data_IF_400114273514
#
_entry.id   IF_400114273514
#
_cell.length_a   1.000
_cell.length_b   1.000
_cell.length_c   1.000
_cell.angle_alpha   90.00
_cell.angle_beta   90.00
_cell.angle_gamma   90.00
#
_symmetry.space_group_name_H-M   'P 1'
#
loop_
_entity.id
_entity.type
_entity.pdbx_description
1 polymer ?
#
# COMPACT_ATOMS: atom_id res chain seq x y z
N UNK A 1 -21.16 4.34 14.94
CA UNK A 1 -21.79 2.16 14.94
C UNK A 1 -20.58 1.05 15.00
N UNK A 2 -19.58 1.23 13.71
CA UNK A 2 -18.56 0.43 13.65
C UNK A 2 -17.16 1.00 14.59
N UNK A 3 -16.91 2.36 14.46
CA UNK A 3 -16.07 2.80 16.16
C UNK A 3 -16.41 2.29 17.69
N UNK A 4 -18.06 1.85 17.64
CA UNK A 4 -18.44 1.00 19.29
C UNK A 4 -18.46 -0.02 19.05
N UNK A 5 -18.23 -0.50 17.86
CA UNK A 5 -17.81 -2.29 18.19
C UNK A 5 -16.35 -2.09 18.14
N UNK A 6 -15.42 -1.32 17.45
CA UNK A 6 -14.02 -1.83 17.73
C UNK A 6 -13.75 -1.73 19.16
N UNK A 7 -14.02 -0.92 20.06
CA UNK A 7 -14.06 -0.70 21.72
C UNK A 7 -14.28 -2.57 22.18
N UNK A 8 -14.98 -2.76 21.43
CA UNK A 8 -15.49 -4.43 22.33
C UNK A 8 -14.55 -5.04 21.27
N UNK A 9 -13.59 -6.01 22.04
CA UNK A 9 -12.77 -6.81 21.66
C UNK A 9 -13.15 -8.21 21.46
N UNK A 10 -14.45 -8.53 21.67
CA UNK A 10 -15.14 -10.06 22.02
C UNK A 10 -16.50 -9.73 20.59
N UNK A 11 -16.19 -8.79 19.73
CA UNK A 11 -17.16 -9.25 18.86
C UNK A 11 -16.34 -9.04 17.29
N UNK A 12 -15.38 -9.38 17.08
CA UNK A 12 -14.53 -9.13 15.83
C UNK A 12 -15.16 -9.93 14.97
N UNK A 13 -15.88 -10.97 14.82
CA UNK A 13 -16.54 -12.49 13.73
C UNK A 13 -17.57 -11.35 13.49
N UNK A 14 -18.78 -10.22 14.34
CA UNK A 14 -19.49 -9.79 13.89
C UNK A 14 -19.04 -8.18 13.16
N UNK A 15 -18.00 -7.98 13.50
CA UNK A 15 -17.03 -6.23 13.04
C UNK A 15 -16.84 -7.15 11.75
N UNK A 16 -16.22 -8.15 11.39
CA UNK A 16 -16.49 -8.54 10.03
C UNK A 16 -17.08 -8.60 8.76
N UNK A 17 -18.22 -9.29 9.34
CA UNK A 17 -19.76 -9.57 8.95
C UNK A 17 -20.22 -8.07 8.14
N UNK A 18 -20.41 -7.37 9.23
CA UNK A 18 -20.60 -6.04 9.01
C UNK A 18 -19.77 -5.17 8.24
N UNK A 19 -18.57 -5.28 7.87
CA UNK A 19 -17.37 -4.54 7.19
C UNK A 19 -17.92 -5.67 5.69
N UNK A 20 -18.09 -6.61 5.46
CA UNK A 20 -17.80 -7.32 4.37
C UNK A 20 -19.30 -6.94 4.17
N UNK A 21 -20.06 -7.09 4.21
CA UNK A 21 -21.56 -6.72 4.17
C UNK A 21 -21.51 -5.45 3.34
N UNK A 22 -21.50 -4.26 3.97
CA UNK A 22 -21.04 -3.14 3.86
C UNK A 22 -20.46 -2.50 2.63
N UNK A 23 -18.85 -3.29 2.52
CA UNK A 23 -18.36 -3.00 1.39
C UNK A 23 -18.65 -4.07 0.46
N UNK A 24 -19.28 -5.29 0.10
CA UNK A 24 -19.39 -5.99 -1.34
C UNK A 24 -20.80 -5.89 -1.62
N UNK A 25 -21.73 -5.85 -0.86
CA UNK A 25 -23.11 -5.60 -0.94
C UNK A 25 -23.87 -4.22 -1.07
N UNK A 26 -23.94 -3.38 0.03
CA UNK A 26 -24.41 -2.10 -0.12
C UNK A 26 -23.77 -1.02 -0.55
N UNK A 27 -22.10 -0.89 -0.40
CA UNK A 27 -21.31 0.86 -1.06
C UNK A 27 -19.96 -0.33 -1.63
N UNK A 28 -20.16 -1.02 -2.46
CA UNK A 28 -18.95 -1.37 -3.06
C UNK A 28 -18.18 -0.67 -4.05
N UNK A 29 -18.86 0.94 -4.58
CA UNK A 29 -17.58 1.78 -4.93
C UNK A 29 -17.23 2.96 -3.56
N UNK A 30 -17.99 2.62 -2.38
CA UNK A 30 -17.03 3.81 -1.46
C UNK A 30 -15.55 3.67 -0.83
N UNK A 31 -14.65 4.75 -1.07
CA UNK A 31 -13.75 4.10 -0.61
C UNK A 31 -13.04 4.06 0.66
N UNK A 32 -13.96 5.23 0.95
CA UNK A 32 -13.54 5.28 2.51
C UNK A 32 -13.68 4.03 3.38
N UNK A 33 -14.86 3.53 3.34
CA UNK A 33 -15.51 2.51 3.80
C UNK A 33 -14.51 1.05 3.63
N UNK A 34 -13.86 0.94 2.76
CA UNK A 34 -13.37 -0.36 2.34
C UNK A 34 -11.90 0.26 2.97
N UNK A 35 -11.47 1.54 2.94
CA UNK A 35 -10.33 2.08 3.49
C UNK A 35 -9.81 1.80 4.89
N UNK A 36 -11.09 2.12 5.30
CA UNK A 36 -11.64 1.46 6.99
C UNK A 36 -11.21 -0.22 7.24
N UNK A 37 -12.07 -1.02 6.84
CA UNK A 37 -11.78 -2.13 6.60
C UNK A 37 -10.69 -3.25 6.92
N UNK A 38 -10.00 -2.41 5.38
CA UNK A 38 -8.44 -2.70 5.42
C UNK A 38 -7.25 -2.21 6.58
N UNK A 39 -7.70 -1.43 7.51
CA UNK A 39 -7.23 -0.85 8.76
C UNK A 39 -7.54 -2.03 9.55
N UNK A 40 -8.88 -1.82 9.65
CA UNK A 40 -9.29 -2.97 10.71
C UNK A 40 -8.68 -4.54 10.65
N UNK A 41 -8.52 -4.96 9.55
CA UNK A 41 -8.10 -6.03 9.35
C UNK A 41 -6.35 -6.32 9.58
N UNK A 42 -5.56 -4.79 8.71
CA UNK A 42 -4.39 -4.79 9.44
C UNK A 42 -3.86 -4.86 10.75
N UNK A 43 -5.25 -4.39 11.83
CA UNK A 43 -4.99 -3.98 13.65
C UNK A 43 -5.22 -5.36 13.88
N UNK A 44 -6.13 -6.08 13.20
CA UNK A 44 -5.89 -7.93 13.79
C UNK A 44 -4.94 -8.35 12.80
N UNK A 45 -3.67 -8.34 12.14
CA UNK A 45 -2.81 -8.63 11.63
C UNK A 45 -3.09 -9.30 10.53
N UNK A 46 -4.40 -9.40 10.30
CA UNK A 46 -4.59 -10.10 8.57
C UNK A 46 -4.35 -9.29 7.53
N UNK A 47 -2.98 -8.83 7.36
CA UNK A 47 -2.49 -8.67 6.19
C UNK A 47 -2.63 -9.09 5.20
N UNK A 48 -3.21 -9.93 4.67
CA UNK A 48 -3.64 -10.90 3.33
C UNK A 48 -4.96 -10.12 3.20
N UNK A 49 -6.04 -10.27 3.82
CA UNK A 49 -7.37 -9.53 4.30
C UNK A 49 -7.46 -7.99 3.15
N UNK A 50 -6.43 -7.63 4.39
CA UNK A 50 -6.24 -6.17 4.15
C UNK A 50 -5.82 -5.85 2.31
N UNK A 51 -4.66 -6.66 2.20
CA UNK A 51 -4.25 -6.46 0.75
C UNK A 51 -5.47 -6.70 -0.47
N UNK A 52 -6.37 -7.98 -0.18
CA UNK A 52 -7.20 -8.06 -1.46
C UNK A 52 -8.22 -6.87 -1.02
N UNK A 53 -8.88 -6.61 0.14
CA UNK A 53 -9.49 -5.77 -0.15
C UNK A 53 -9.17 -4.51 -0.60
N UNK A 54 -7.93 -3.93 -0.46
CA UNK A 54 -7.37 -2.51 -1.57
C UNK A 54 -7.40 -3.01 -2.80
N UNK A 55 -6.75 -4.08 -3.44
CA UNK A 55 -6.05 -4.22 -4.33
C UNK A 55 -7.70 -4.50 -5.27
N UNK A 56 -8.75 -5.25 -4.39
CA UNK A 56 -10.44 -5.15 -5.00
C UNK A 56 -10.95 -3.52 -5.10
N UNK A 57 -10.54 -3.02 -3.69
CA UNK A 57 -11.16 -1.53 -4.12
C UNK A 57 -10.19 -0.45 -5.31
N UNK A 58 -9.18 -1.13 -5.61
CA UNK A 58 -8.38 -0.16 -6.65
C UNK A 58 -9.11 -0.61 -7.99
N UNK A 59 -9.56 -2.04 -8.45
CA UNK A 59 -10.00 -2.40 -9.58
C UNK A 59 -11.56 -2.01 -9.69
N UNK A 60 -12.04 -1.74 -8.20
CA UNK A 60 -13.28 -0.95 -8.32
C UNK A 60 -13.44 0.67 -8.58
N UNK A 61 -12.08 1.32 -7.82
CA UNK A 61 -12.16 2.85 -8.31
C UNK A 61 -10.69 2.97 -8.55
N UNK A 62 -10.42 3.03 -9.57
CA UNK A 62 -8.96 2.73 -10.26
C UNK A 62 -8.28 4.24 -10.15
N UNK A 63 -7.06 4.81 -10.21
CA UNK A 63 -6.21 5.91 -10.50
C UNK A 63 -6.67 6.66 -8.60
N UNK A 64 -6.93 5.83 -8.27
CA UNK A 64 -7.49 7.11 -6.29
C UNK A 64 -5.76 6.65 -5.77
N UNK A 65 -5.34 7.94 -5.77
CA UNK A 65 -3.83 7.85 -5.23
C UNK A 65 -4.15 7.49 -3.74
N UNK A 66 -5.07 7.74 -2.79
CA UNK A 66 -5.19 7.25 -1.33
C UNK A 66 -5.19 5.94 -1.06
N UNK A 67 -5.61 5.27 -2.77
CA UNK A 67 -5.58 3.58 -1.78
C UNK A 67 -4.50 3.03 -2.68
N UNK A 68 -3.35 3.81 -3.57
CA UNK A 68 -2.43 3.26 -3.88
C UNK A 68 -1.23 3.31 -2.60
N UNK A 69 -1.16 4.27 -2.02
CA UNK A 69 -0.62 4.52 -1.01
C UNK A 69 -1.01 3.59 0.43
N UNK A 70 -1.98 3.67 0.52
CA UNK A 70 -2.70 2.35 1.32
C UNK A 70 -2.22 0.97 0.93
N UNK A 71 -1.77 0.48 -0.15
CA UNK A 71 -1.45 -0.78 -0.60
C UNK A 71 0.35 -0.77 -0.48
N UNK A 72 1.01 0.40 -0.46
CA UNK A 72 2.22 0.37 -0.70
C UNK A 72 2.76 0.67 0.85
N UNK A 73 2.20 1.32 1.64
CA UNK A 73 2.19 1.46 3.47
C UNK A 73 1.85 -0.48 4.14
N UNK A 74 0.71 -0.89 3.71
CA UNK A 74 0.44 -1.93 4.06
C UNK A 74 1.89 -3.19 3.81
N UNK A 75 2.39 -3.16 2.37
CA UNK A 75 3.13 -4.27 2.67
C UNK A 75 4.39 -3.91 2.53
N UNK A 76 4.67 -2.35 3.33
CA UNK A 76 6.24 -2.43 4.18
C UNK A 76 5.85 -2.34 5.43
N UNK A 77 4.83 -2.03 6.05
CA UNK A 77 4.39 -2.45 7.30
C UNK A 77 4.26 -4.61 7.49
N UNK A 78 3.82 -5.21 6.69
CA UNK A 78 4.40 -6.08 6.29
C UNK A 78 5.50 -6.98 6.23
N UNK A 79 6.76 -6.03 5.88
CA UNK A 79 7.71 -5.99 5.48
C UNK A 79 8.04 -6.69 3.84
N UNK A 80 7.70 -6.71 3.19
CA UNK A 80 7.87 -7.41 1.47
C UNK A 80 7.87 -6.43 1.02
N UNK A 81 9.20 -6.01 0.97
CA UNK A 81 9.79 -4.39 0.54
C UNK A 81 10.04 -5.15 -1.20
N UNK A 82 10.29 -6.24 -1.81
CA UNK A 82 10.20 -6.45 -2.97
C UNK A 82 9.01 -6.26 -3.43
N UNK A 83 7.75 -6.24 -2.78
CA UNK A 83 6.23 -6.09 -3.49
C UNK A 83 5.72 -4.08 -3.19
N UNK A 84 6.51 -3.87 -2.35
CA UNK A 84 6.73 -2.56 -2.65
C UNK A 84 7.51 -1.81 -3.68
N UNK A 85 8.75 -2.31 -4.17
CA UNK A 85 8.94 -1.57 -4.99
C UNK A 85 8.45 -1.95 -6.26
N UNK A 86 7.95 -3.28 -6.57
CA UNK A 86 7.15 -3.70 -7.39
C UNK A 86 5.67 -2.37 -7.46
N UNK A 87 4.95 -2.25 -6.56
CA UNK A 87 4.26 -1.18 -6.39
C UNK A 87 4.18 -0.07 -6.93
N UNK A 88 5.50 0.44 -6.17
CA UNK A 88 5.88 2.25 -6.73
C UNK A 88 6.23 2.08 -8.40
N UNK A 89 6.92 1.07 -8.34
CA UNK A 89 7.16 0.96 -10.21
C UNK A 89 5.47 0.97 -11.04
N UNK A 90 5.22 0.39 -10.70
CA UNK A 90 3.69 0.30 -10.98
C UNK A 90 3.16 1.71 -11.40
N UNK A 91 2.71 2.21 -9.82
CA UNK A 91 2.38 3.58 -9.93
C UNK A 91 2.64 4.45 -10.70
N UNK A 92 4.37 4.33 -10.67
CA UNK A 92 4.88 5.55 -11.25
C UNK A 92 4.84 5.74 -12.98
N UNK A 93 4.64 4.26 -13.61
CA UNK A 93 4.66 3.96 -14.79
C UNK A 93 3.41 4.26 -15.65
N UNK A 94 2.04 3.66 -14.44
CA UNK A 94 0.99 3.87 -15.15
C UNK A 94 -0.04 5.17 -14.78
N UNK A 95 0.84 6.15 -13.48
CA UNK A 95 0.20 7.48 -13.68
C UNK A 95 0.20 8.24 -14.93
N UNK A 96 -0.97 8.97 -15.01
CA UNK A 96 -1.30 9.76 -16.00
C UNK A 96 -1.15 11.23 -15.98
N UNK A 97 -1.03 11.65 -14.50
CA UNK A 97 -0.52 12.59 -13.72
C UNK A 97 1.32 12.66 -13.27
N UNK A 98 1.99 13.48 -14.38
CA UNK A 98 3.51 13.45 -13.91
C UNK A 98 3.29 14.45 -12.46
N UNK A 99 2.46 15.06 -11.84
CA UNK A 99 3.11 15.46 -10.52
C UNK A 99 3.02 14.51 -9.83
N UNK A 100 2.01 13.50 -9.86
CA UNK A 100 1.36 12.51 -8.59
C UNK A 100 3.11 11.49 -9.14
N UNK A 101 3.06 11.04 -10.48
CA UNK A 101 4.47 10.26 -10.72
C UNK A 101 5.85 10.96 -10.02
N UNK A 102 5.69 12.07 -10.02
CA UNK A 102 7.24 12.61 -9.63
C UNK A 102 7.20 12.46 -8.33
N UNK A 103 6.19 13.01 -7.09
CA UNK A 103 5.57 12.47 -6.06
C UNK A 103 5.93 11.31 -5.71
N UNK A 104 5.64 10.50 -6.33
CA UNK A 104 5.82 8.69 -6.14
C UNK A 104 7.23 8.33 -6.33
N UNK A 105 8.14 9.03 -7.20
CA UNK A 105 9.36 8.25 -7.29
C UNK A 105 10.70 9.53 -6.44
N UNK A 106 9.90 10.54 -5.99
CA UNK A 106 10.53 11.14 -4.93
C UNK A 106 10.31 10.30 -3.16
N UNK A 107 9.49 9.63 -3.59
CA UNK A 107 8.94 8.83 -2.04
C UNK A 107 9.53 7.68 -2.52
N UNK A 108 9.69 6.85 -3.54
CA UNK A 108 10.41 5.55 -4.18
C UNK A 108 11.91 5.64 -3.53
N UNK A 109 12.65 6.61 -4.57
CA UNK A 109 13.99 7.07 -3.69
C UNK A 109 14.53 7.10 -2.69
N UNK A 110 13.75 7.98 -2.05
CA UNK A 110 13.88 7.86 -0.45
C UNK A 110 13.41 6.54 0.46
N UNK A 111 12.94 6.23 0.10
CA UNK A 111 12.54 4.34 0.21
C UNK A 111 13.59 3.28 0.22
N UNK A 112 14.15 3.59 -0.71
CA UNK A 112 15.20 2.58 -1.05
C UNK A 112 16.73 3.38 -0.74
N UNK A 113 17.08 4.73 -0.49
CA UNK A 113 17.74 4.93 0.41
C UNK A 113 17.77 4.37 1.83
N UNK A 114 16.69 4.68 2.05
CA UNK A 114 16.20 4.23 4.18
C UNK A 114 16.85 2.68 3.67
N UNK A 115 16.39 1.81 2.87
CA UNK A 115 16.62 0.49 2.51
C UNK A 115 18.22 -0.07 2.45
N UNK A 116 19.17 0.99 1.17
CA UNK A 116 20.18 0.80 1.31
C UNK A 116 21.12 0.91 2.59
N UNK A 117 20.77 2.12 3.16
CA UNK A 117 21.21 2.59 3.97
C UNK A 117 21.14 1.91 5.50
N UNK A 118 20.01 0.91 5.91
CA UNK A 118 19.62 0.01 6.51
C UNK A 118 20.12 -1.54 6.56
N UNK A 119 20.73 -1.64 4.97
CA UNK A 119 21.90 -2.86 4.41
C UNK A 119 23.65 -2.34 4.58
N UNK A 120 23.70 -1.24 4.82
CA UNK A 120 25.02 -0.84 4.68
C UNK A 120 25.54 -0.96 6.34
N UNK A 121 25.21 -1.00 6.86
CA UNK A 121 24.89 -1.33 8.88
C UNK A 121 25.04 -2.45 8.99
N UNK A 122 24.52 -3.66 8.09
CA UNK A 122 24.94 -4.68 8.05
C UNK A 122 25.46 -5.62 7.18
N UNK A 123 26.66 -5.13 6.49
CA UNK A 123 27.95 -5.30 5.47
C UNK A 123 27.47 -6.04 4.06
N UNK A 124 25.81 -6.14 3.91
CA UNK A 124 25.31 -6.80 2.67
C UNK A 124 24.54 -5.87 2.28
N UNK A 125 24.93 -5.22 0.91
CA UNK A 125 24.18 -4.46 0.06
C UNK A 125 24.06 -5.36 -0.79
N UNK A 126 22.32 -5.85 -1.23
CA UNK A 126 22.13 -6.63 -2.33
C UNK A 126 22.18 -6.26 -3.88
N UNK A 127 23.27 -6.45 -4.62
CA UNK A 127 23.68 -5.74 -6.29
C UNK A 127 22.14 -5.37 -6.54
N UNK A 128 20.97 -5.99 -6.28
CA UNK A 128 19.30 -5.69 -6.58
C UNK A 128 18.90 -4.12 -6.40
N UNK A 129 19.75 -3.69 -5.18
CA UNK A 129 19.40 -2.09 -4.88
C UNK A 129 19.97 -0.95 -5.71
N UNK A 130 21.20 -1.32 -5.57
CA UNK A 130 22.05 -0.41 -6.76
C UNK A 130 21.51 -0.46 -8.01
N UNK A 131 21.31 -1.38 -8.94
CA UNK A 131 21.09 -1.24 -10.11
C UNK A 131 19.07 -0.54 -10.07
N UNK A 132 18.84 -0.86 -9.02
CA UNK A 132 17.35 -0.03 -9.24
C UNK A 132 17.74 1.35 -8.89
N UNK A 133 18.36 1.73 -8.06
CA UNK A 133 18.44 3.17 -7.92
C UNK A 133 19.31 4.03 -9.09
N UNK A 134 20.14 3.39 -9.80
CA UNK A 134 20.76 3.64 -11.36
C UNK A 134 19.24 3.97 -11.93
N UNK A 135 18.77 2.45 -12.29
CA UNK A 135 17.39 2.78 -13.16
C UNK A 135 16.17 3.80 -12.77
N UNK A 136 16.56 4.12 -11.26
CA UNK A 136 15.71 5.34 -11.16
C UNK A 136 16.05 6.82 -11.90
N UNK A 137 17.49 7.05 -11.20
CA UNK A 137 18.33 8.41 -12.10
C UNK A 137 17.87 8.57 -13.23
N UNK A 138 17.98 7.10 -13.71
CA UNK A 138 17.64 7.21 -15.11
C UNK A 138 16.18 7.87 -15.71
N UNK A 139 15.16 7.26 -14.71
CA UNK A 139 13.81 7.53 -14.72
C UNK A 139 13.77 8.91 -14.48
N UNK A 140 14.03 9.12 -13.93
CA UNK A 140 14.22 10.53 -13.19
C UNK A 140 14.61 11.86 -13.82
N UNK A 141 15.48 11.48 -14.79
CA UNK A 141 16.02 12.08 -15.73
C UNK A 141 15.31 12.50 -17.08
N UNK A 142 13.99 11.49 -17.67
CA UNK A 142 13.12 11.43 -18.92
C UNK A 142 11.58 11.61 -18.50
N UNK A 143 11.33 12.29 -17.04
CA UNK A 143 9.64 12.13 -16.57
C UNK A 143 9.60 14.09 -16.68
#
# INVERSE_FOLDING_TARGET
FVHYLESKTEMDDKIRDVYERACTIHHPKKPSLHLHWAVYEESHKNYDKASDILTNLEKVVPNMLQVAYRLINLERRRGNFERVCELYEHYITNSKNKVIANNLAIKYARFNWKLTCSLQTSFQCPPLSLSRLHSLSMFLLHV
#
